data_IF_278948572926
#
_entry.id   IF_278948572926
#
_cell.length_a   1.000
_cell.length_b   1.000
_cell.length_c   1.000
_cell.angle_alpha   90.00
_cell.angle_beta   90.00
_cell.angle_gamma   90.00
#
_symmetry.space_group_name_H-M   'P 1'
#
loop_
_entity.id
_entity.type
_entity.pdbx_description
1 polymer ?
#
# COMPACT_ATOMS: atom_id res chain seq x y z
N UNK A 1 15.54 10.77 -15.90
CA UNK A 1 14.53 10.81 -15.00
C UNK A 1 13.40 10.13 -15.14
N UNK A 2 12.72 10.95 -16.22
CA UNK A 2 11.49 10.80 -16.86
C UNK A 2 11.26 8.75 -16.85
N UNK A 3 12.13 8.08 -17.13
CA UNK A 3 12.13 6.95 -17.44
C UNK A 3 12.00 5.87 -15.99
N UNK A 4 12.31 6.46 -15.24
CA UNK A 4 12.34 5.82 -13.52
C UNK A 4 10.81 6.40 -12.99
N UNK A 5 11.13 7.32 -13.22
CA UNK A 5 9.13 7.61 -12.82
C UNK A 5 8.10 6.94 -13.59
N UNK A 6 8.00 7.02 -14.79
CA UNK A 6 7.16 5.88 -15.46
C UNK A 6 7.43 4.04 -15.35
N UNK A 7 8.34 3.93 -15.21
CA UNK A 7 9.11 2.47 -14.48
C UNK A 7 8.15 2.59 -13.23
N UNK A 8 8.52 3.24 -12.32
CA UNK A 8 7.35 3.18 -10.93
C UNK A 8 6.02 3.09 -11.12
N UNK A 9 5.69 4.02 -12.26
CA UNK A 9 4.49 4.29 -12.69
C UNK A 9 3.46 3.08 -12.71
N UNK A 10 4.53 2.44 -13.09
CA UNK A 10 3.91 0.86 -14.25
C UNK A 10 3.92 0.25 -12.91
N UNK A 11 5.08 0.00 -12.47
CA UNK A 11 5.06 -1.01 -11.66
C UNK A 11 3.84 -0.69 -9.99
N UNK A 12 3.56 0.49 -9.63
CA UNK A 12 2.33 0.83 -9.36
C UNK A 12 0.85 0.27 -9.30
N UNK A 13 0.89 0.41 -10.83
CA UNK A 13 -0.33 -0.01 -11.43
C UNK A 13 -0.60 -1.49 -11.64
N UNK A 14 0.66 -1.85 -11.61
CA UNK A 14 0.65 -3.70 -11.38
C UNK A 14 0.57 -3.94 -10.80
N UNK A 15 0.56 -3.31 -9.67
CA UNK A 15 0.19 -3.66 -7.89
C UNK A 15 -0.59 -3.44 -7.85
N UNK A 16 -1.62 -2.36 -8.37
CA UNK A 16 -2.83 -2.26 -7.71
C UNK A 16 -3.78 -2.96 -8.50
N UNK A 17 -3.43 -3.42 -9.54
CA UNK A 17 -4.36 -4.56 -10.75
C UNK A 17 -4.01 -5.63 -9.63
N UNK A 18 -2.83 -5.84 -9.30
CA UNK A 18 -2.80 -7.51 -7.90
C UNK A 18 -3.23 -7.25 -7.24
N UNK A 19 -3.29 -6.35 -6.30
CA UNK A 19 -4.14 -6.02 -5.22
C UNK A 19 -5.50 -6.05 -5.43
N UNK A 20 -6.15 -5.65 -6.38
CA UNK A 20 -7.56 -5.60 -6.86
C UNK A 20 -8.07 -7.49 -7.12
N UNK A 21 -7.32 -7.60 -7.74
CA UNK A 21 -7.37 -9.18 -8.56
C UNK A 21 -7.49 -9.92 -6.85
N UNK A 22 -7.00 -9.83 -5.95
CA UNK A 22 -6.83 -10.37 -4.37
C UNK A 22 -7.85 -10.49 -3.57
N UNK A 23 -8.28 -9.20 -4.17
CA UNK A 23 -9.56 -8.92 -3.17
C UNK A 23 -11.49 -9.85 -4.31
N UNK A 24 -11.19 -9.69 -5.50
CA UNK A 24 -12.06 -10.40 -5.68
C UNK A 24 -11.94 -12.12 -5.59
N UNK A 25 -10.61 -12.82 -5.82
CA UNK A 25 -10.01 -13.51 -4.73
C UNK A 25 -10.96 -14.31 -3.83
N UNK A 26 -10.88 -12.86 -2.71
CA UNK A 26 -11.29 -12.94 -1.25
C UNK A 26 -12.69 -13.30 -1.37
N UNK A 27 -13.36 -12.33 -2.14
CA UNK A 27 -14.78 -12.45 -2.32
C UNK A 27 -15.38 -13.98 -3.03
N UNK A 28 -14.69 -14.56 -3.92
CA UNK A 28 -15.04 -15.63 -4.76
C UNK A 28 -14.98 -16.79 -3.22
N UNK A 29 -14.07 -16.84 -2.39
CA UNK A 29 -13.55 -17.71 -1.35
C UNK A 29 -14.75 -17.61 -0.27
N UNK A 30 -15.10 -16.50 -0.18
CA UNK A 30 -16.25 -15.93 0.81
C UNK A 30 -17.74 -16.54 0.18
N UNK A 31 -18.06 -16.23 -0.82
CA UNK A 31 -19.03 -16.53 -1.91
C UNK A 31 -19.35 -18.42 -1.19
N UNK A 32 -18.11 -18.99 -1.69
CA UNK A 32 -17.85 -20.61 -2.02
C UNK A 32 -17.74 -21.06 0.02
N UNK A 33 -17.35 -20.53 0.72
CA UNK A 33 -17.95 -20.37 2.06
C UNK A 33 -19.37 -20.76 2.30
N UNK A 34 -20.12 -19.13 1.64
CA UNK A 34 -21.72 -19.45 2.25
C UNK A 34 -22.25 -20.53 1.22
N UNK A 35 -21.51 -20.99 0.26
CA UNK A 35 -22.39 -21.94 -0.82
C UNK A 35 -22.12 -23.55 0.08
N UNK A 36 -20.96 -23.86 0.78
CA UNK A 36 -20.41 -25.14 1.58
C UNK A 36 -21.48 -25.11 2.30
N UNK A 37 -21.51 -23.99 3.29
CA UNK A 37 -22.21 -23.79 4.84
C UNK A 37 -23.78 -24.31 4.19
N UNK A 38 -24.56 -23.62 3.78
CA UNK A 38 -26.29 -23.64 3.32
C UNK A 38 -26.42 -24.74 2.53
N UNK A 39 -25.23 -25.38 1.10
CA UNK A 39 -26.39 -26.36 0.40
C UNK A 39 -25.22 -27.52 0.90
N UNK A 40 -23.82 -27.63 1.54
CA UNK A 40 -23.44 -28.89 1.59
C UNK A 40 -23.19 -29.09 3.31
N UNK A 41 -23.88 -28.32 4.04
CA UNK A 41 -23.66 -28.44 5.58
C UNK A 41 -22.91 -28.56 6.24
N UNK A 42 -21.68 -28.57 5.27
CA UNK A 42 -19.87 -28.28 6.16
C UNK A 42 -19.55 -27.31 5.84
N UNK A 43 -18.76 -27.51 7.43
CA UNK A 43 -17.96 -26.69 8.15
C UNK A 43 -16.37 -26.52 7.72
N UNK A 44 -16.00 -25.72 7.29
CA UNK A 44 -14.45 -25.20 6.49
C UNK A 44 -13.89 -24.69 7.36
N UNK A 45 -12.59 -25.07 7.69
CA UNK A 45 -11.72 -23.71 8.60
C UNK A 45 -10.91 -22.51 7.81
N UNK A 46 -10.60 -23.46 6.63
CA UNK A 46 -9.23 -22.20 6.26
C UNK A 46 -10.08 -21.13 5.81
N UNK A 47 -11.23 -20.76 5.29
CA UNK A 47 -11.66 -19.75 4.42
C UNK A 47 -11.32 -18.27 5.25
N UNK A 48 -11.47 -18.23 6.15
CA UNK A 48 -11.41 -17.28 7.17
C UNK A 48 -10.20 -16.05 6.96
N UNK A 49 -9.03 -17.20 7.16
CA UNK A 49 -7.71 -16.61 7.41
C UNK A 49 -7.41 -16.58 5.90
N UNK A 50 -7.69 -17.32 4.83
CA UNK A 50 -7.60 -17.13 3.44
C UNK A 50 -7.44 -15.67 3.04
N UNK A 51 -9.07 -15.44 3.43
CA UNK A 51 -9.73 -13.95 3.57
C UNK A 51 -8.90 -12.69 3.77
N UNK A 52 -8.80 -13.09 5.27
CA UNK A 52 -7.71 -12.29 5.91
C UNK A 52 -6.70 -11.41 5.59
N UNK A 53 -5.69 -12.84 5.04
CA UNK A 53 -4.70 -12.81 4.60
C UNK A 53 -4.31 -12.10 2.84
N UNK A 54 -5.34 -12.51 2.42
CA UNK A 54 -6.10 -11.76 1.41
C UNK A 54 -6.01 -10.48 1.16
N UNK A 55 -6.92 -9.79 1.91
CA UNK A 55 -7.57 -8.63 2.11
C UNK A 55 -6.24 -8.18 2.78
N UNK A 56 -5.21 -7.96 3.43
CA UNK A 56 -4.28 -7.11 4.46
C UNK A 56 -3.44 -7.60 2.99
N UNK A 57 -2.92 -8.76 2.26
CA UNK A 57 -1.86 -8.13 1.07
C UNK A 57 -2.60 -7.22 -0.02
N UNK A 58 -3.76 -7.31 -0.28
CA UNK A 58 -4.73 -6.01 -0.97
C UNK A 58 -4.03 -4.89 -0.51
N UNK A 59 -4.57 -4.83 0.57
CA UNK A 59 -4.36 -3.53 1.24
C UNK A 59 -3.26 -2.72 1.29
N UNK A 60 -2.06 -3.64 1.79
CA UNK A 60 -1.05 -2.99 1.52
C UNK A 60 -0.42 -2.85 0.12
N UNK A 61 -0.38 -3.80 -0.91
CA UNK A 61 0.08 -3.98 -2.11
C UNK A 61 -1.07 -2.61 -2.99
N UNK A 62 -2.31 -1.96 -2.49
CA UNK A 62 -3.12 -1.24 -3.26
C UNK A 62 -2.09 0.16 -2.63
N UNK A 63 -1.98 0.47 -1.69
CA UNK A 63 -0.89 1.78 -0.82
C UNK A 63 -0.39 2.61 -1.80
N UNK A 64 0.95 2.28 -2.71
CA UNK A 64 1.13 2.42 -4.03
C UNK A 64 0.33 3.25 -4.90
N UNK A 65 -0.70 2.46 -5.23
CA UNK A 65 -1.05 2.58 -6.60
C UNK A 65 -2.31 3.88 -6.18
N UNK A 66 -2.87 4.05 -5.12
CA UNK A 66 -3.70 4.73 -4.34
C UNK A 66 -2.82 6.39 -4.21
N UNK A 67 -1.68 6.38 -3.93
CA UNK A 67 -0.73 7.39 -3.57
C UNK A 67 -0.36 8.16 -4.93
N UNK A 68 -0.47 6.89 -6.04
CA UNK A 68 -0.16 7.79 -7.35
C UNK A 68 -1.28 8.36 -7.72
N UNK A 69 -2.37 8.22 -7.30
CA UNK A 69 -3.63 8.59 -7.99
C UNK A 69 -4.12 9.97 -6.60
N UNK A 70 -3.90 9.89 -5.82
CA UNK A 70 -3.49 10.81 -5.17
C UNK A 70 -2.79 12.02 -4.44
N UNK A 71 -1.42 11.66 -5.45
CA UNK A 71 -0.08 12.60 -5.56
C UNK A 71 -0.68 13.61 -6.05
N UNK A 72 -1.41 13.98 -7.32
CA UNK A 72 -2.33 15.33 -7.42
C UNK A 72 -3.21 15.86 -6.98
N UNK A 73 -4.05 15.35 -5.72
CA UNK A 73 -4.68 15.57 -5.11
C UNK A 73 -3.98 15.78 -3.78
N UNK A 74 -2.70 16.67 -3.98
CA UNK A 74 -2.38 16.97 -2.58
C UNK A 74 -3.30 17.83 -1.39
N UNK A 75 -3.45 17.29 -0.64
CA UNK A 75 -4.41 17.85 0.80
C UNK A 75 -4.80 19.52 0.56
N UNK A 76 -5.67 20.10 0.03
CA UNK A 76 -5.46 21.56 -0.59
C UNK A 76 -5.50 22.38 0.66
N UNK A 77 -6.12 22.25 1.71
CA UNK A 77 -6.45 22.97 2.87
C UNK A 77 -5.60 23.43 3.73
N UNK A 78 -4.28 23.19 4.07
CA UNK A 78 -3.13 23.83 4.53
C UNK A 78 -2.31 24.56 3.60
N UNK A 79 -2.00 24.08 2.30
CA UNK A 79 -1.19 24.32 1.28
C UNK A 79 -1.86 25.80 0.67
N UNK A 80 -3.16 25.68 0.40
CA UNK A 80 -3.79 26.91 -0.11
C UNK A 80 -3.45 28.34 0.71
N UNK A 81 -3.25 28.33 1.79
CA UNK A 81 -2.40 29.30 2.81
C UNK A 81 -1.39 29.50 3.24
N UNK A 82 -0.55 29.18 2.37
CA UNK A 82 1.01 29.45 2.03
C UNK A 82 1.73 30.29 0.77
N UNK A 83 2.24 30.93 0.84
CA UNK A 83 3.09 31.14 -0.52
C UNK A 83 3.69 30.13 -1.08
N UNK A 84 4.01 30.06 -2.69
CA UNK A 84 3.95 29.03 -3.08
C UNK A 84 5.52 28.42 -2.65
N UNK A 85 6.59 29.04 -2.39
CA UNK A 85 7.84 28.73 -1.87
C UNK A 85 7.56 28.07 -0.29
N UNK A 86 6.23 28.28 -0.17
CA UNK A 86 6.38 27.81 1.49
C UNK A 86 5.45 26.41 1.33
N UNK A 87 4.68 26.54 0.42
CA UNK A 87 3.67 25.10 0.07
C UNK A 87 4.83 23.91 -0.62
N UNK A 88 6.09 24.23 -0.83
CA UNK A 88 6.73 23.20 -2.16
C UNK A 88 7.60 22.77 -0.60
N UNK A 89 8.41 23.44 0.07
CA UNK A 89 9.17 23.24 1.71
C UNK A 89 8.31 22.43 2.58
N UNK A 90 6.99 22.71 2.86
CA UNK A 90 5.63 21.70 4.09
C UNK A 90 5.95 20.37 2.67
N UNK A 91 5.70 20.38 1.77
CA UNK A 91 5.50 19.17 1.05
C UNK A 91 6.78 18.38 0.28
N UNK A 92 7.76 19.01 1.08
CA UNK A 92 9.37 18.12 1.32
C UNK A 92 8.98 17.78 2.01
N UNK A 93 8.99 18.67 3.71
CA UNK A 93 9.08 18.27 4.71
C UNK A 93 8.40 16.72 5.25
N UNK A 94 6.66 17.22 4.77
CA UNK A 94 6.41 15.97 4.79
C UNK A 94 6.20 14.45 4.17
N UNK A 95 6.66 14.71 2.96
CA UNK A 95 7.50 13.71 1.69
C UNK A 95 8.60 12.81 2.64
N UNK A 96 9.59 13.51 3.12
CA UNK A 96 10.59 13.17 3.76
C UNK A 96 10.71 12.59 4.96
N UNK A 97 9.58 13.05 5.55
CA UNK A 97 9.39 12.10 7.57
C UNK A 97 8.67 11.23 7.00
N UNK A 98 7.30 10.82 5.70
CA UNK A 98 6.61 9.87 5.19
C UNK A 98 7.65 8.29 4.89
N UNK A 99 8.64 9.12 4.11
CA UNK A 99 9.62 8.19 4.00
C UNK A 99 10.29 7.77 4.82
N UNK A 100 10.74 8.26 5.69
CA UNK A 100 11.54 7.72 6.62
C UNK A 100 10.88 6.85 7.63
N UNK A 101 9.73 6.94 8.24
CA UNK A 101 8.27 6.55 8.90
C UNK A 101 8.10 4.87 8.20
N UNK A 102 8.00 5.08 6.64
CA UNK A 102 8.03 3.69 5.91
C UNK A 102 9.22 2.97 5.81
N UNK A 103 10.10 3.75 6.00
CA UNK A 103 11.91 3.24 6.13
C UNK A 103 11.84 1.90 7.07
N UNK A 104 11.18 2.64 8.26
CA UNK A 104 11.76 1.73 9.28
C UNK A 104 10.44 0.86 9.70
N UNK A 105 9.36 0.82 9.33
CA UNK A 105 8.20 0.33 9.02
C UNK A 105 8.99 -0.95 8.21
N UNK A 106 9.55 -1.10 7.32
CA UNK A 106 10.03 -1.88 6.34
C UNK A 106 10.61 -2.35 7.03
N UNK A 107 12.20 -1.55 7.30
CA UNK A 107 13.03 -2.70 8.22
C UNK A 107 12.29 -3.52 9.50
N UNK A 108 11.28 -3.24 10.05
CA UNK A 108 11.09 -4.02 11.18
C UNK A 108 9.82 -4.85 10.96
N UNK A 109 9.21 -4.72 9.70
CA UNK A 109 8.69 -5.85 9.25
C UNK A 109 9.18 -6.91 8.30
N UNK A 110 10.55 -6.51 8.04
CA UNK A 110 11.51 -7.68 7.41
C UNK A 110 11.78 -8.47 8.43
N UNK A 111 12.31 -7.74 9.93
CA UNK A 111 12.84 -8.79 10.85
C UNK A 111 11.73 -9.24 11.24
N UNK A 112 10.11 -8.90 11.53
CA UNK A 112 9.10 -9.76 11.63
C UNK A 112 9.05 -10.99 10.71
N UNK A 113 9.73 -10.98 9.65
CA UNK A 113 9.22 -11.82 8.62
C UNK A 113 10.35 -13.37 8.80
N UNK A 114 11.70 -12.50 9.14
CA UNK A 114 12.78 -13.57 9.45
C UNK A 114 12.58 -14.30 10.77
N UNK A 115 12.07 -13.51 11.83
CA UNK A 115 12.07 -13.70 13.29
C UNK A 115 10.75 -15.19 12.77
N UNK A 116 9.50 -14.64 12.11
CA UNK A 116 8.72 -16.14 11.86
C UNK A 116 8.85 -17.11 11.57
N UNK A 117 10.05 -16.95 10.06
CA UNK A 117 10.51 -18.10 9.89
C UNK A 117 11.74 -18.89 10.25
N UNK A 118 12.63 -18.23 11.27
CA UNK A 118 13.33 -19.03 11.80
C UNK A 118 12.55 -19.70 12.96
N UNK A 119 11.57 -19.08 13.82
CA UNK A 119 10.66 -19.48 14.77
C UNK A 119 10.06 -20.56 14.38
N UNK A 120 9.52 -20.58 13.30
CA UNK A 120 8.42 -21.63 12.33
C UNK A 120 6.86 -21.04 12.80
N UNK A 121 6.68 -19.80 13.58
CA UNK A 121 5.83 -19.76 13.76
C UNK A 121 4.24 -19.60 13.00
N UNK A 122 3.09 -20.33 13.66
CA UNK A 122 1.97 -20.54 12.49
C UNK A 122 1.59 -20.14 13.54
N UNK A 123 -0.18 -19.93 12.45
CA UNK A 123 -1.45 -19.42 12.81
C UNK A 123 -1.93 -20.08 14.46
N UNK A 124 -2.24 -19.72 15.21
CA UNK A 124 -2.83 -20.80 16.42
C UNK A 124 -4.17 -21.12 16.29
N UNK A 125 -4.49 -21.41 14.77
CA UNK A 125 -5.75 -21.86 14.16
C UNK A 125 -5.47 -23.11 13.45
N UNK A 126 -6.84 -24.06 13.23
CA UNK A 126 -6.66 -25.68 13.41
C UNK A 126 -5.79 -25.63 11.92
N UNK A 127 -6.12 -24.62 10.92
CA UNK A 127 -5.80 -24.58 9.75
C UNK A 127 -3.67 -24.14 9.91
N UNK A 128 -3.66 -23.60 10.88
CA UNK A 128 -1.71 -23.50 10.97
C UNK A 128 -1.49 -23.24 10.04
N UNK A 129 -1.71 -22.12 8.87
CA UNK A 129 -0.72 -21.49 7.73
C UNK A 129 0.62 -20.87 8.28
N UNK A 130 2.05 -21.32 8.08
CA UNK A 130 3.33 -20.49 8.52
C UNK A 130 2.68 -19.15 8.00
N UNK A 131 3.11 -18.09 8.80
CA UNK A 131 2.86 -16.64 9.20
C UNK A 131 3.95 -15.84 8.74
N UNK A 132 4.90 -16.63 8.00
CA UNK A 132 6.29 -15.77 7.57
C UNK A 132 5.21 -15.55 5.84
N UNK A 133 4.08 -16.03 5.46
CA UNK A 133 4.00 -15.72 3.68
C UNK A 133 3.29 -14.37 3.65
N UNK A 134 2.18 -14.50 4.97
CA UNK A 134 1.23 -13.07 5.15
C UNK A 134 2.00 -11.72 5.68
N UNK A 135 2.99 -12.20 6.49
CA UNK A 135 3.67 -10.89 7.11
C UNK A 135 4.63 -10.67 5.82
N UNK A 136 5.06 -11.49 4.88
CA UNK A 136 5.98 -10.85 3.93
C UNK A 136 5.27 -9.98 2.73
N UNK A 137 4.43 -9.97 3.23
CA UNK A 137 3.75 -8.66 2.10
C UNK A 137 3.82 -6.98 3.01
N UNK A 138 3.91 -7.19 4.40
CA UNK A 138 4.21 -5.95 4.87
C UNK A 138 5.37 -5.42 4.52
N UNK A 139 6.73 -6.05 4.33
CA UNK A 139 7.48 -5.20 3.94
C UNK A 139 7.68 -5.00 2.73
N UNK A 140 6.87 -5.53 1.67
CA UNK A 140 6.83 -5.57 0.13
C UNK A 140 5.94 -4.19 -0.05
N UNK A 141 4.90 -4.19 0.66
CA UNK A 141 4.10 -3.31 0.47
C UNK A 141 4.21 -1.79 0.63
N UNK A 142 5.34 -1.63 2.09
CA UNK A 142 5.75 -0.46 2.61
C UNK A 142 7.02 -0.42 1.86
N UNK A 143 7.46 -1.13 1.29
CA UNK A 143 8.77 -0.47 0.72
C UNK A 143 8.72 -0.22 -0.84
N UNK A 144 7.38 -1.07 -1.44
CA UNK A 144 6.81 -0.29 -2.57
C UNK A 144 6.43 1.05 -2.46
N UNK A 145 5.61 0.88 -1.20
CA UNK A 145 4.87 2.77 -0.80
C UNK A 145 6.37 3.54 -0.87
N UNK A 146 7.68 3.28 -0.02
CA UNK A 146 8.33 4.40 0.32
C UNK A 146 8.73 4.58 -1.58
N UNK A 147 9.06 3.54 -1.72
CA UNK A 147 9.46 3.79 -3.82
C UNK A 147 8.32 5.03 -4.34
N UNK A 148 7.18 4.47 -4.30
CA UNK A 148 6.56 5.51 -4.98
C UNK A 148 6.48 7.54 -4.27
N UNK A 149 6.37 7.53 -2.73
CA UNK A 149 7.02 8.31 -2.42
C UNK A 149 8.69 9.36 -2.61
N UNK A 150 9.71 8.46 -2.30
CA UNK A 150 10.59 8.80 -3.56
C UNK A 150 10.04 9.61 -4.74
N UNK A 151 9.64 8.90 -5.65
CA UNK A 151 9.48 9.04 -6.93
C UNK A 151 8.55 10.46 -6.97
N UNK A 152 7.49 10.72 -6.20
CA UNK A 152 6.78 11.54 -5.69
C UNK A 152 7.66 13.25 -5.39
N UNK A 153 8.20 12.66 -4.78
CA UNK A 153 9.24 13.47 -3.85
C UNK A 153 10.16 14.18 -4.88
N UNK A 154 11.21 13.57 -5.86
CA UNK A 154 11.58 13.88 -6.91
C UNK A 154 11.20 14.65 -8.11
N UNK A 155 9.87 14.58 -8.03
CA UNK A 155 8.60 15.33 -8.97
C UNK A 155 8.34 16.34 -8.69
N UNK A 156 8.00 16.98 -7.25
CA UNK A 156 8.09 18.07 -6.74
C UNK A 156 8.98 19.23 -6.14
N UNK A 157 10.79 18.47 -6.00
CA UNK A 157 11.82 18.94 -6.18
C UNK A 157 12.35 19.25 -7.71
N UNK A 158 11.74 18.72 -8.55
CA UNK A 158 11.79 19.01 -10.10
C UNK A 158 10.57 20.38 -10.51
N UNK A 159 9.56 20.35 -9.95
CA UNK A 159 8.99 21.24 -10.54
C UNK A 159 8.78 22.64 -9.98
N UNK A 160 8.78 23.52 -10.37
CA UNK A 160 8.88 24.93 -10.40
C UNK A 160 7.72 24.88 -9.17
N UNK A 161 8.05 25.84 -7.96
CA UNK A 161 7.12 26.50 -7.05
C UNK A 161 5.84 26.93 -7.31
N UNK A 162 5.70 27.99 -8.54
CA UNK A 162 5.56 28.86 -9.35
C UNK A 162 3.98 27.87 -10.11
N UNK A 163 4.06 26.47 -10.56
CA UNK A 163 3.58 26.15 -11.20
C UNK A 163 2.90 25.12 -10.54
N UNK A 164 2.62 24.97 -9.31
CA UNK A 164 2.21 24.06 -8.50
C UNK A 164 0.59 24.78 -8.39
N UNK A 165 -0.02 25.06 -9.59
CA UNK A 165 -1.37 25.69 -9.32
C UNK A 165 -2.52 24.21 -8.77
N UNK A 166 -3.41 25.24 -7.99
CA UNK A 166 -4.30 24.59 -6.64
C UNK A 166 -5.29 24.86 -7.98
N UNK A 167 -5.81 23.40 -8.51
CA UNK A 167 -7.38 23.32 -8.81
C UNK A 167 -8.28 23.58 -8.28
N UNK A 168 -8.26 23.88 -7.03
CA UNK A 168 -9.32 24.00 -6.47
C UNK A 168 -9.42 25.66 -6.28
N UNK A 169 -9.18 26.67 -7.02
CA UNK A 169 -9.80 28.25 -6.89
C UNK A 169 -11.17 29.10 -7.50
N UNK A 170 -11.52 28.64 -8.53
CA UNK A 170 -12.74 28.58 -9.29
C UNK A 170 -13.82 27.88 -9.15
N UNK A 171 -13.89 27.80 -7.80
CA UNK A 171 -15.25 28.19 -7.08
C UNK A 171 -15.13 29.08 -5.92
#
# INVERSE_FOLDING_TARGET
MRNYINLINLVSQTVGILAASMVVVAVVITCQMIFIRYFLNGSTYWHTEAVVYLILAATLLGLPYVQKLKGHVNVELVPMLLPPAGRKVLMIVSFSAAILVLAIMTYYSADLVYVSFTKGWTSETVWGPPLWIPYLTMPVGFGLFALQLIADLFEVLLTPAEKIILEGSTH
#
